data_IF_287611281433
#
_entry.id   IF_287611281433
#
_cell.length_a   1.000
_cell.length_b   1.000
_cell.length_c   1.000
_cell.angle_alpha   90.00
_cell.angle_beta   90.00
_cell.angle_gamma   90.00
#
_symmetry.space_group_name_H-M   'P 1'
#
loop_
_entity.id
_entity.type
_entity.pdbx_description
1 polymer ?
#
# COMPACT_ATOMS: atom_id res chain seq x y z
N UNK A 1 -65.13 -51.79 33.35
CA UNK A 1 -63.74 -52.39 33.32
C UNK A 1 -63.40 -51.07 33.15
N UNK A 2 -63.58 -49.79 33.61
CA UNK A 2 -63.04 -49.09 34.00
C UNK A 2 -61.58 -48.49 33.90
N UNK A 3 -61.34 -47.22 33.29
CA UNK A 3 -59.68 -46.47 33.15
C UNK A 3 -60.26 -45.29 33.25
N UNK A 4 -59.84 -44.56 34.35
CA UNK A 4 -60.13 -43.37 34.64
C UNK A 4 -58.98 -42.04 33.40
N UNK A 5 -59.58 -41.38 33.04
CA UNK A 5 -59.08 -40.47 32.75
C UNK A 5 -58.31 -39.10 33.17
N UNK A 6 -57.06 -38.98 33.48
CA UNK A 6 -56.73 -37.96 34.34
C UNK A 6 -56.84 -36.76 33.83
N UNK A 7 -57.26 -35.77 34.33
CA UNK A 7 -56.94 -33.67 33.93
C UNK A 7 -55.68 -33.91 34.47
N UNK A 8 -55.02 -33.14 33.04
CA UNK A 8 -53.61 -32.56 33.36
C UNK A 8 -54.14 -31.09 32.69
N UNK A 9 -54.05 -30.25 33.94
CA UNK A 9 -54.14 -28.42 34.27
C UNK A 9 -52.96 -28.20 33.64
N UNK A 10 -52.18 -27.54 32.53
CA UNK A 10 -51.16 -26.87 32.34
C UNK A 10 -51.69 -25.55 32.24
N UNK A 11 -51.24 -25.10 33.22
CA UNK A 11 -50.86 -23.33 33.92
C UNK A 11 -49.80 -22.76 32.64
N UNK A 12 -50.50 -22.07 31.51
CA UNK A 12 -49.34 -21.11 30.57
C UNK A 12 -48.97 -20.39 31.48
N UNK A 13 -47.58 -20.42 31.24
CA UNK A 13 -46.42 -19.39 31.87
C UNK A 13 -46.52 -18.09 30.66
N UNK A 14 -46.97 -17.26 30.50
CA UNK A 14 -47.31 -16.50 29.54
C UNK A 14 -45.56 -16.05 29.90
N UNK A 15 -45.24 -16.15 28.66
CA UNK A 15 -43.34 -15.74 28.39
C UNK A 15 -43.53 -14.24 28.18
N UNK A 16 -42.70 -13.64 29.23
CA UNK A 16 -42.14 -12.64 29.44
C UNK A 16 -41.39 -12.58 28.09
N UNK A 17 -41.83 -11.24 26.84
CA UNK A 17 -40.95 -11.13 26.13
C UNK A 17 -39.40 -10.27 26.73
N UNK A 18 -38.66 -10.82 25.89
CA UNK A 18 -37.39 -10.00 26.02
C UNK A 18 -37.44 -8.96 25.03
N UNK A 19 -36.64 -8.03 25.54
CA UNK A 19 -36.62 -6.69 24.90
C UNK A 19 -36.18 -6.87 23.64
N UNK A 20 -36.69 -6.84 22.66
CA UNK A 20 -35.82 -6.74 21.25
C UNK A 20 -34.88 -5.80 21.39
N UNK A 21 -33.49 -6.03 21.00
CA UNK A 21 -32.19 -4.99 20.72
C UNK A 21 -31.14 -5.24 21.82
N UNK A 22 -30.90 -6.20 22.55
CA UNK A 22 -29.65 -6.76 22.64
C UNK A 22 -29.19 -7.78 21.93
N UNK A 23 -28.23 -7.23 20.89
CA UNK A 23 -27.35 -8.07 20.32
C UNK A 23 -26.50 -8.99 21.41
N UNK A 24 -25.75 -10.23 21.01
CA UNK A 24 -24.97 -10.90 22.13
C UNK A 24 -23.87 -10.24 22.93
N UNK A 25 -24.28 -10.23 24.06
CA UNK A 25 -22.86 -9.34 24.87
C UNK A 25 -21.83 -10.52 24.87
N UNK A 26 -20.89 -9.96 23.57
CA UNK A 26 -19.51 -10.48 24.05
C UNK A 26 -18.97 -10.12 24.72
N UNK A 27 -19.03 -10.78 25.65
CA UNK A 27 -18.38 -10.65 27.50
C UNK A 27 -16.62 -11.24 26.64
N UNK A 28 -15.67 -11.12 26.92
CA UNK A 28 -14.51 -11.27 26.86
C UNK A 28 -14.24 -11.72 28.12
N UNK A 29 -13.75 -12.96 28.45
CA UNK A 29 -13.42 -13.52 29.37
C UNK A 29 -11.74 -13.46 30.11
N UNK A 30 -11.42 -12.83 28.98
CA UNK A 30 -9.52 -12.42 28.76
C UNK A 30 -9.54 -11.04 29.06
N UNK A 31 -8.48 -10.91 30.06
CA UNK A 31 -8.30 -9.59 30.98
C UNK A 31 -7.63 -8.69 29.94
N UNK A 32 -7.41 -9.44 28.52
CA UNK A 32 -6.81 -8.35 27.17
C UNK A 32 -7.51 -8.63 26.47
N UNK A 33 -7.68 -7.62 25.11
CA UNK A 33 -8.47 -7.60 23.97
C UNK A 33 -7.71 -7.07 23.08
N UNK A 34 -6.83 -8.20 21.91
CA UNK A 34 -6.32 -7.05 21.05
C UNK A 34 -7.45 -6.83 19.50
N UNK A 35 -7.39 -5.22 19.46
CA UNK A 35 -8.29 -4.88 18.56
C UNK A 35 -7.08 -4.62 17.25
N UNK A 36 -7.94 -4.43 16.08
CA UNK A 36 -6.35 -4.73 15.10
C UNK A 36 -8.21 -3.61 13.78
N UNK A 37 -7.20 -2.85 13.41
CA UNK A 37 -7.90 -1.88 12.42
C UNK A 37 -7.59 -1.48 11.44
N UNK A 38 -7.76 -1.22 10.46
CA UNK A 38 -6.87 -0.91 8.83
C UNK A 38 -7.19 0.36 8.15
N UNK A 39 -6.37 1.26 7.96
CA UNK A 39 -6.26 2.40 7.38
C UNK A 39 -5.82 2.53 6.14
N UNK A 40 -7.17 2.68 5.36
CA UNK A 40 -7.71 2.61 4.27
C UNK A 40 -7.14 4.05 3.09
N UNK A 41 -6.99 5.37 4.07
CA UNK A 41 -7.18 6.36 3.75
C UNK A 41 -5.99 6.55 3.39
N UNK A 42 -4.65 5.99 3.51
CA UNK A 42 -2.85 6.44 3.56
C UNK A 42 -3.16 6.07 2.09
N UNK A 43 -2.14 7.44 1.84
CA UNK A 43 -1.64 8.38 0.95
C UNK A 43 0.07 7.42 0.46
N UNK A 44 0.27 7.17 -0.37
CA UNK A 44 1.36 6.46 -1.08
C UNK A 44 2.79 8.20 -0.95
N UNK A 45 3.75 7.35 -0.43
CA UNK A 45 4.81 8.57 -0.35
C UNK A 45 4.58 9.57 0.64
N UNK A 46 3.93 9.02 1.44
CA UNK A 46 3.56 10.05 2.44
C UNK A 46 4.05 9.20 3.97
N UNK A 47 4.14 10.06 5.16
CA UNK A 47 4.53 9.73 6.51
C UNK A 47 3.46 10.11 7.73
N UNK A 48 3.17 8.88 8.35
CA UNK A 48 2.09 9.07 9.18
C UNK A 48 2.57 8.81 10.87
N UNK A 49 2.02 8.94 11.83
CA UNK A 49 1.89 8.79 13.11
C UNK A 49 0.75 8.46 13.44
N UNK A 50 0.03 7.40 14.41
CA UNK A 50 -1.29 7.23 14.71
C UNK A 50 -1.24 6.99 16.14
N UNK A 51 -2.24 7.86 16.69
CA UNK A 51 -3.08 7.87 18.27
C UNK A 51 -4.27 6.77 18.16
N UNK A 52 -4.55 5.85 19.21
CA UNK A 52 -5.33 5.37 19.12
C UNK A 52 -6.56 5.79 20.61
N UNK A 53 -7.50 6.17 20.83
CA UNK A 53 -8.12 5.88 21.98
C UNK A 53 -9.32 4.73 22.20
N UNK A 54 -9.85 4.18 23.06
CA UNK A 54 -10.92 3.01 23.22
C UNK A 54 -12.30 4.31 23.47
N UNK A 55 -13.01 3.60 22.79
CA UNK A 55 -14.30 4.63 22.76
C UNK A 55 -15.24 3.13 23.40
N UNK A 56 -15.97 3.05 24.41
CA UNK A 56 -17.27 2.47 25.04
C UNK A 56 -18.82 2.66 24.79
N UNK A 57 -19.48 1.93 24.92
CA UNK A 57 -20.99 2.21 25.14
C UNK A 57 -21.16 3.04 26.74
N UNK A 58 -22.13 3.80 26.54
CA UNK A 58 -22.00 4.39 28.03
C UNK A 58 -22.81 3.81 28.74
N UNK A 59 -22.52 2.86 29.65
CA UNK A 59 -23.93 1.76 30.10
C UNK A 59 -24.93 2.73 31.03
N UNK A 60 -24.35 4.00 31.12
CA UNK A 60 -25.20 5.20 32.37
C UNK A 60 -26.28 6.00 30.80
N UNK A 61 -25.63 5.74 29.76
CA UNK A 61 -27.05 6.17 28.66
C UNK A 61 -28.51 6.46 29.52
N UNK A 62 -29.10 7.87 29.03
CA UNK A 62 -30.83 7.45 29.82
C UNK A 62 -30.74 6.72 31.08
N UNK A 63 -30.07 6.63 32.20
CA UNK A 63 -30.33 6.29 33.80
C UNK A 63 -30.83 7.45 34.27
N UNK A 64 -31.64 6.99 35.25
CA UNK A 64 -31.78 8.17 36.52
C UNK A 64 -31.47 6.91 38.16
N UNK A 65 -31.17 5.80 37.87
CA UNK A 65 -31.00 5.16 38.80
C UNK A 65 -29.32 5.49 39.03
N UNK A 66 -28.71 6.08 38.47
CA UNK A 66 -26.82 6.71 38.70
C UNK A 66 -26.36 7.58 40.03
N UNK A 67 -25.15 7.33 40.53
CA UNK A 67 -25.06 8.17 41.48
C UNK A 67 -24.92 9.70 40.61
N UNK A 68 -24.64 11.15 41.75
CA UNK A 68 -24.58 12.41 41.11
C UNK A 68 -23.73 12.31 40.86
N UNK A 69 -23.32 13.38 39.28
CA UNK A 69 -22.35 13.66 39.03
C UNK A 69 -21.68 12.18 37.42
N UNK A 70 -22.72 11.28 37.59
CA UNK A 70 -22.01 10.64 36.68
C UNK A 70 -22.48 10.58 34.93
N UNK A 71 -22.19 10.96 33.95
CA UNK A 71 -22.79 10.87 32.68
C UNK A 71 -23.58 9.92 32.43
N UNK A 72 -25.04 10.82 32.45
CA UNK A 72 -26.15 9.81 31.16
C UNK A 72 -26.52 10.28 30.24
N UNK A 73 -26.41 11.22 29.85
CA UNK A 73 -25.96 11.92 28.52
C UNK A 73 -25.53 11.67 27.42
N UNK A 74 -24.12 11.28 27.73
CA UNK A 74 -23.28 10.66 26.24
C UNK A 74 -23.84 9.76 26.27
N UNK A 75 -23.80 9.42 24.82
CA UNK A 75 -23.97 7.72 24.09
C UNK A 75 -22.53 7.13 24.48
N UNK A 76 -21.85 7.59 24.65
CA UNK A 76 -20.41 7.28 24.56
C UNK A 76 -19.59 7.66 25.66
N UNK A 77 -18.24 6.96 25.80
CA UNK A 77 -16.98 7.02 27.12
C UNK A 77 -16.28 7.15 26.21
N UNK A 78 -15.09 8.04 25.78
CA UNK A 78 -13.83 7.81 25.24
C UNK A 78 -12.62 7.72 26.52
N UNK A 79 -12.08 6.76 26.49
CA UNK A 79 -10.58 7.42 27.17
C UNK A 79 -9.61 8.02 26.73
N UNK A 80 -8.45 8.15 27.32
CA UNK A 80 -7.58 9.34 27.03
C UNK A 80 -6.78 8.37 25.39
N UNK A 81 -5.84 9.65 25.03
CA UNK A 81 -5.20 9.12 23.56
C UNK A 81 -4.10 8.39 24.17
N UNK A 82 -3.80 7.35 23.33
CA UNK A 82 -2.21 6.67 23.27
C UNK A 82 -1.26 7.82 23.39
N UNK A 83 0.08 7.13 23.15
CA UNK A 83 1.01 7.88 23.13
C UNK A 83 0.90 7.46 21.69
N UNK A 84 1.41 8.52 20.66
CA UNK A 84 2.17 8.59 19.27
C UNK A 84 2.97 7.34 18.71
N UNK A 85 2.24 6.08 17.96
CA UNK A 85 3.13 5.29 17.35
C UNK A 85 4.86 5.91 17.14
N UNK A 86 6.01 5.04 16.40
CA UNK A 86 6.89 5.14 15.52
C UNK A 86 6.44 5.91 13.97
N UNK A 87 7.42 6.42 13.62
CA UNK A 87 6.99 7.23 12.20
C UNK A 87 6.41 6.02 11.29
N UNK A 88 5.61 5.62 10.40
CA UNK A 88 5.33 4.27 9.22
C UNK A 88 5.23 5.17 8.10
N UNK A 89 6.32 5.10 7.31
CA UNK A 89 5.72 5.29 6.15
C UNK A 89 5.27 4.57 5.09
N UNK A 90 4.91 5.09 4.16
CA UNK A 90 3.80 4.58 3.21
C UNK A 90 4.97 4.69 2.37
N UNK A 91 5.35 3.61 1.45
CA UNK A 91 6.31 3.89 0.05
C UNK A 91 5.53 4.27 -1.10
N UNK A 92 6.28 4.99 -2.03
CA UNK A 92 5.49 5.28 -3.55
C UNK A 92 5.06 4.27 -4.06
N UNK A 93 3.99 4.69 -4.69
CA UNK A 93 2.91 3.43 -5.81
C UNK A 93 4.25 3.45 -7.21
N UNK A 94 5.15 4.13 -7.42
CA UNK A 94 5.98 4.04 -8.29
C UNK A 94 7.64 3.94 -7.72
N UNK A 95 8.11 2.64 -8.47
CA UNK A 95 9.54 2.45 -7.97
C UNK A 95 10.28 2.65 -9.52
N UNK A 96 11.42 2.93 -8.88
CA UNK A 96 12.14 3.14 -10.46
C UNK A 96 13.62 2.34 -10.01
N UNK A 97 13.99 1.53 -11.35
CA UNK A 97 15.46 0.92 -11.18
C UNK A 97 16.59 1.00 -12.52
N UNK A 98 17.83 1.62 -12.12
CA UNK A 98 18.79 1.47 -12.84
C UNK A 98 19.05 0.73 -13.91
N UNK A 99 18.90 0.24 -15.42
CA UNK A 99 19.46 -0.50 -16.13
C UNK A 99 20.34 -0.12 -16.98
N UNK A 100 20.93 -1.14 -17.92
CA UNK A 100 21.73 -1.06 -18.69
C UNK A 100 21.28 0.25 -19.44
N UNK A 101 23.13 1.28 -19.94
CA UNK A 101 22.74 2.66 -20.89
C UNK A 101 21.59 2.32 -22.50
N UNK A 102 20.99 3.23 -22.70
CA UNK A 102 20.41 2.75 -23.58
C UNK A 102 21.20 3.08 -24.66
N UNK A 103 21.16 1.86 -25.22
CA UNK A 103 21.84 1.57 -27.18
C UNK A 103 21.29 3.00 -27.63
N UNK A 104 22.06 3.04 -29.03
CA UNK A 104 21.13 3.53 -30.29
C UNK A 104 21.76 5.05 -30.80
N UNK A 105 21.98 5.59 -31.57
CA UNK A 105 22.19 6.69 -32.03
C UNK A 105 21.10 7.72 -32.06
N UNK A 106 20.58 7.74 -31.04
CA UNK A 106 19.87 8.81 -31.14
C UNK A 106 19.77 9.11 -29.63
N UNK A 107 20.52 8.59 -28.74
CA UNK A 107 20.89 8.75 -27.28
C UNK A 107 22.13 9.53 -27.26
N UNK A 108 21.66 10.56 -25.86
CA UNK A 108 23.50 11.15 -24.99
C UNK A 108 23.93 9.71 -24.78
N UNK A 109 25.54 9.67 -24.55
CA UNK A 109 26.07 9.00 -23.57
C UNK A 109 25.41 8.76 -22.16
N UNK A 110 25.24 9.74 -21.77
CA UNK A 110 24.90 9.89 -20.25
C UNK A 110 23.10 9.34 -20.36
N UNK A 111 22.96 8.55 -20.94
CA UNK A 111 21.32 8.31 -20.98
C UNK A 111 21.31 6.97 -20.40
N UNK A 112 20.34 6.68 -19.32
CA UNK A 112 20.55 5.56 -18.85
C UNK A 112 18.77 4.53 -18.90
N UNK A 113 19.05 3.74 -19.29
CA UNK A 113 17.23 2.92 -19.16
C UNK A 113 17.05 2.95 -17.92
N UNK A 114 15.64 3.29 -17.50
CA UNK A 114 14.85 3.14 -16.25
C UNK A 114 13.15 1.64 -16.71
N UNK A 115 13.87 0.85 -16.00
CA UNK A 115 12.22 0.65 -15.63
C UNK A 115 11.81 0.92 -14.57
N UNK A 116 10.30 1.53 -14.86
CA UNK A 116 9.78 2.35 -13.57
C UNK A 116 8.34 1.05 -13.57
N UNK A 117 7.97 0.76 -12.54
CA UNK A 117 6.94 -0.07 -11.98
C UNK A 117 6.04 0.96 -11.55
N UNK A 118 4.82 0.83 -11.92
CA UNK A 118 4.04 1.61 -11.35
C UNK A 118 2.62 0.50 -10.60
N UNK A 119 1.58 1.06 -9.93
CA UNK A 119 0.19 0.37 -9.68
C UNK A 119 -0.54 1.79 -10.14
N UNK A 120 -1.50 0.85 -11.18
CA UNK A 120 -2.47 1.47 -11.50
C UNK A 120 -3.98 1.15 -10.66
N UNK A 121 -4.34 2.36 -10.10
CA UNK A 121 -5.97 1.49 -9.17
C UNK A 121 -7.20 2.04 -10.25
N UNK A 122 -6.85 2.70 -11.15
CA UNK A 122 -7.99 2.35 -12.42
C UNK A 122 -8.20 1.07 -12.55
N UNK A 123 -7.28 0.44 -13.01
CA UNK A 123 -7.11 -1.46 -13.30
C UNK A 123 -6.82 -2.13 -12.39
N UNK A 124 -6.31 -2.04 -11.25
CA UNK A 124 -5.58 -2.54 -10.36
C UNK A 124 -4.67 -3.72 -10.79
N UNK A 125 -3.95 -2.79 -11.57
CA UNK A 125 -2.65 -3.89 -11.95
C UNK A 125 -1.40 -3.14 -12.24
N UNK A 126 -0.35 -4.05 -12.11
CA UNK A 126 1.20 -3.50 -11.87
C UNK A 126 1.81 -3.07 -13.00
N UNK A 127 2.04 -2.42 -13.96
CA UNK A 127 2.81 -2.29 -14.74
C UNK A 127 4.39 -1.84 -14.84
N UNK A 128 5.01 -2.51 -15.87
CA UNK A 128 6.42 -2.43 -15.57
C UNK A 128 6.76 -1.81 -17.24
N UNK A 129 7.27 -0.76 -17.52
CA UNK A 129 8.00 -0.41 -18.68
C UNK A 129 9.58 0.72 -18.20
N UNK A 130 10.19 0.24 -19.51
CA UNK A 130 11.45 0.77 -19.53
C UNK A 130 11.43 2.12 -20.18
N UNK A 131 12.49 3.21 -19.76
CA UNK A 131 11.96 4.19 -20.42
C UNK A 131 13.93 4.74 -20.32
N UNK A 132 14.24 5.46 -21.70
CA UNK A 132 15.47 5.82 -21.47
C UNK A 132 15.63 7.24 -20.94
N UNK A 133 16.21 7.37 -20.09
CA UNK A 133 16.41 9.13 -19.09
C UNK A 133 17.75 9.81 -19.37
N UNK A 134 17.88 10.85 -19.98
CA UNK A 134 19.18 11.30 -19.61
C UNK A 134 19.46 12.48 -18.38
N UNK A 135 20.32 13.07 -17.58
CA UNK A 135 20.61 13.95 -16.95
C UNK A 135 19.62 15.68 -17.13
N UNK A 136 18.91 15.40 -16.25
CA UNK A 136 17.46 16.81 -16.47
C UNK A 136 16.41 16.33 -17.08
N UNK A 137 15.95 15.07 -17.03
CA UNK A 137 14.94 14.40 -17.42
C UNK A 137 14.32 14.07 -16.16
N UNK A 138 12.63 14.09 -16.27
CA UNK A 138 12.17 13.23 -14.99
C UNK A 138 12.04 11.62 -15.42
N UNK A 139 11.93 10.58 -14.83
CA UNK A 139 12.18 9.34 -15.06
C UNK A 139 10.62 9.08 -15.05
N UNK A 140 10.44 8.45 -16.25
CA UNK A 140 8.95 7.90 -16.54
C UNK A 140 7.95 8.65 -16.97
N UNK A 141 7.00 8.72 -18.08
CA UNK A 141 6.17 9.23 -18.74
C UNK A 141 4.73 8.42 -18.96
N UNK A 142 3.91 9.18 -18.50
CA UNK A 142 2.46 8.38 -19.38
C UNK A 142 2.70 8.06 -21.19
N UNK A 143 2.05 6.77 -20.77
CA UNK A 143 2.60 5.70 -21.94
C UNK A 143 1.26 4.64 -21.75
N UNK A 144 1.07 4.39 -22.95
CA UNK A 144 -0.12 3.24 -23.39
C UNK A 144 0.79 1.98 -22.91
N UNK A 145 0.14 1.44 -22.23
CA UNK A 145 0.26 -0.72 -21.60
C UNK A 145 -0.60 -1.20 -22.12
N UNK A 146 -0.30 -2.51 -22.25
CA UNK A 146 -1.28 -3.50 -22.22
C UNK A 146 -1.33 -3.90 -20.83
N UNK A 147 -2.30 -4.06 -20.28
CA UNK A 147 -2.67 -4.19 -18.78
C UNK A 147 -3.58 -5.23 -18.90
N UNK A 148 -3.82 -6.03 -18.00
CA UNK A 148 -5.11 -7.31 -17.26
C UNK A 148 -6.24 -5.94 -16.61
N UNK A 149 -7.76 -6.54 -16.91
CA UNK A 149 -9.07 -5.69 -17.05
C UNK A 149 -9.64 -6.67 -15.96
N UNK A 150 -10.16 -6.64 -15.09
CA UNK A 150 -11.05 -7.02 -14.01
C UNK A 150 -12.32 -7.70 -15.18
N UNK A 151 -12.70 -8.81 -15.44
CA UNK A 151 -13.77 -8.96 -16.43
C UNK A 151 -13.22 -9.02 -17.52
N UNK A 152 -12.37 -8.97 -18.54
CA UNK A 152 -12.21 -8.79 -19.45
C UNK A 152 -10.98 -10.32 -19.75
N UNK A 153 -11.59 -11.14 -20.95
CA UNK A 153 -10.67 -12.17 -21.04
C UNK A 153 -9.25 -11.98 -21.34
N UNK A 154 -8.84 -10.87 -22.20
CA UNK A 154 -7.64 -9.96 -22.82
C UNK A 154 -6.84 -9.19 -22.63
N UNK A 155 -5.70 -8.79 -22.13
CA UNK A 155 -4.88 -7.30 -21.86
C UNK A 155 -5.85 -6.02 -22.74
N UNK A 156 -5.96 -5.39 -22.20
CA UNK A 156 -6.27 -3.82 -23.24
C UNK A 156 -5.07 -2.87 -23.22
N UNK A 157 -4.54 -1.58 -23.65
CA UNK A 157 -4.20 -0.89 -23.98
C UNK A 157 -4.94 0.01 -23.40
N UNK A 158 -4.36 0.28 -22.30
CA UNK A 158 -4.75 1.78 -21.42
C UNK A 158 -3.55 2.60 -21.07
N UNK A 159 -3.88 3.99 -21.55
CA UNK A 159 -2.79 4.95 -20.72
C UNK A 159 -2.86 4.97 -19.08
N UNK A 160 -1.15 5.02 -19.29
CA UNK A 160 -1.31 4.57 -17.50
C UNK A 160 0.09 5.72 -17.82
N UNK A 161 -0.65 6.16 -15.90
CA UNK A 161 0.52 7.41 -15.98
C UNK A 161 1.71 6.61 -15.33
N UNK A 162 3.23 6.62 -15.79
CA UNK A 162 4.52 5.82 -14.88
C UNK A 162 5.10 7.09 -14.90
N UNK A 163 4.86 8.06 -14.40
CA UNK A 163 5.88 9.64 -13.79
C UNK A 163 6.12 8.69 -12.18
N UNK A 164 7.60 9.35 -12.12
CA UNK A 164 8.05 8.69 -10.85
C UNK A 164 8.19 10.31 -10.38
N UNK A 165 8.30 11.59 -10.82
CA UNK A 165 8.70 12.38 -10.45
C UNK A 165 10.03 12.97 -9.97
N UNK A 166 10.93 11.97 -10.14
CA UNK A 166 12.12 11.66 -9.88
C UNK A 166 12.86 12.30 -11.05
N UNK A 167 13.77 13.49 -10.64
CA UNK A 167 14.61 13.92 -12.05
C UNK A 167 16.30 13.46 -11.77
N UNK A 168 16.83 13.13 -12.75
CA UNK A 168 17.68 12.56 -13.04
C UNK A 168 18.76 13.89 -12.99
N UNK A 169 19.53 13.73 -12.06
CA UNK A 169 20.95 14.94 -12.05
C UNK A 169 21.81 14.62 -12.49
N UNK A 170 22.63 13.30 -12.59
CA UNK A 170 24.03 12.81 -12.86
C UNK A 170 23.68 11.90 -13.12
N UNK A 171 24.97 11.26 -14.70
CA UNK A 171 24.98 9.92 -14.43
C UNK A 171 26.35 9.65 -14.44
N UNK A 172 27.64 8.60 -13.55
CA UNK A 172 28.57 8.21 -13.74
C UNK A 172 28.69 6.55 -14.45
N UNK A 173 29.77 7.00 -15.43
CA UNK A 173 30.17 5.41 -15.75
C UNK A 173 29.29 5.11 -17.53
N UNK A 174 28.74 3.95 -17.02
CA UNK A 174 27.75 3.42 -18.19
C UNK A 174 28.55 3.54 -19.69
N UNK A 175 28.16 3.84 -20.51
CA UNK A 175 29.17 4.35 -22.02
C UNK A 175 30.11 4.78 -21.94
N UNK A 176 30.71 5.18 -21.05
CA UNK A 176 32.19 5.98 -21.38
C UNK A 176 33.23 5.09 -20.97
N UNK A 177 33.99 5.15 -22.15
CA UNK A 177 35.06 4.48 -21.80
C UNK A 177 36.27 4.88 -21.08
N UNK A 178 36.32 3.92 -20.32
CA UNK A 178 37.66 4.58 -19.14
C UNK A 178 38.91 4.77 -20.10
N UNK A 179 38.83 5.90 -19.98
CA UNK A 179 40.50 6.25 -20.95
C UNK A 179 41.63 6.19 -20.02
N UNK A 180 42.67 5.78 -21.02
CA UNK A 180 43.89 4.87 -20.90
C UNK A 180 44.65 4.41 -19.33
N UNK A 181 44.05 2.84 -19.36
CA UNK A 181 43.94 1.79 -18.59
C UNK A 181 45.45 1.07 -19.29
N UNK A 182 45.82 1.52 -20.70
CA UNK A 182 46.25 1.07 -21.31
C UNK A 182 46.26 -0.65 -22.03
N UNK A 183 44.81 -0.93 -21.73
CA UNK A 183 44.24 -2.01 -21.56
C UNK A 183 43.62 -2.29 -23.03
N UNK A 184 43.80 -3.42 -24.42
CA UNK A 184 43.22 -3.13 -25.40
C UNK A 184 41.43 -3.21 -25.35
N UNK A 185 40.44 -2.98 -25.46
CA UNK A 185 38.81 -2.27 -25.67
C UNK A 185 39.00 -1.57 -24.64
N UNK A 186 37.45 -1.23 -24.78
CA UNK A 186 36.71 -0.07 -24.66
C UNK A 186 35.89 -1.06 -23.08
N UNK A 187 36.45 -0.29 -21.63
CA UNK A 187 35.89 -0.82 -20.61
C UNK A 187 34.18 -0.43 -19.91
N UNK A 188 33.49 -0.71 -20.36
CA UNK A 188 32.04 0.10 -19.66
C UNK A 188 32.05 -0.38 -18.32
N UNK A 189 31.83 0.64 -17.44
CA UNK A 189 31.68 0.56 -15.81
C UNK A 189 30.13 0.51 -15.85
N UNK A 190 29.71 0.00 -14.84
CA UNK A 190 28.20 0.09 -14.40
C UNK A 190 28.14 1.54 -14.15
N UNK A 191 26.31 1.86 -14.82
CA UNK A 191 25.92 3.21 -14.72
C UNK A 191 26.11 3.46 -12.86
N UNK A 192 26.46 4.30 -12.23
CA UNK A 192 25.66 4.87 -11.51
C UNK A 192 24.90 6.37 -11.55
N UNK A 193 23.65 6.40 -11.34
CA UNK A 193 22.66 7.66 -11.57
C UNK A 193 22.51 8.51 -10.29
N UNK A 194 22.64 9.40 -10.22
CA UNK A 194 22.35 10.70 -8.84
C UNK A 194 20.53 10.81 -9.30
N UNK A 195 19.35 10.62 -8.93
CA UNK A 195 18.14 11.18 -8.94
C UNK A 195 17.86 11.98 -7.63
N UNK A 196 17.21 13.02 -8.22
CA UNK A 196 16.39 14.02 -6.77
C UNK A 196 15.07 13.33 -6.62
N UNK A 197 14.99 12.95 -5.78
CA UNK A 197 13.49 12.83 -5.28
C UNK A 197 12.43 13.72 -4.81
N UNK A 198 11.15 13.42 -5.00
CA UNK A 198 9.60 14.49 -4.44
C UNK A 198 10.17 14.50 -3.08
N UNK A 199 10.90 14.34 -2.59
CA UNK A 199 11.08 14.88 -0.86
C UNK A 199 12.09 15.78 -0.85
N UNK A 200 13.18 16.04 -2.15
CA UNK A 200 14.31 16.91 -1.86
C UNK A 200 15.56 16.27 -1.74
N UNK A 201 15.39 14.60 -1.35
CA UNK A 201 16.65 13.78 -1.27
C UNK A 201 17.14 13.22 -2.37
N UNK A 202 18.39 12.63 -2.31
CA UNK A 202 19.07 12.80 -3.20
C UNK A 202 19.15 11.39 -3.41
N UNK A 203 18.81 10.01 -4.31
CA UNK A 203 18.87 8.72 -4.39
C UNK A 203 20.08 8.33 -5.30
N UNK A 204 21.16 7.50 -4.55
CA UNK A 204 22.06 6.51 -6.02
C UNK A 204 21.21 5.36 -6.36
N UNK A 205 21.33 5.31 -7.78
CA UNK A 205 20.87 3.43 -8.36
C UNK A 205 21.93 3.42 -9.29
N UNK A 206 22.38 2.37 -9.03
CA UNK A 206 23.65 1.47 -9.44
C UNK A 206 22.60 0.15 -10.11
N UNK A 207 23.32 0.39 -11.82
CA UNK A 207 22.87 -0.36 -12.59
C UNK A 207 23.31 -1.74 -12.23
N UNK A 208 24.60 -1.84 -11.80
CA UNK A 208 24.45 -3.84 -11.39
C UNK A 208 23.63 -4.31 -10.06
N UNK A 209 23.84 -3.08 -9.35
CA UNK A 209 22.52 -3.73 -8.40
C UNK A 209 21.24 -3.64 -8.67
N UNK A 210 20.84 -2.75 -9.18
CA UNK A 210 19.55 -2.55 -9.66
C UNK A 210 18.94 -3.80 -10.89
N UNK A 211 20.08 -3.81 -11.73
CA UNK A 211 19.57 -4.54 -12.24
C UNK A 211 19.54 -6.66 -11.89
N UNK A 212 19.76 -6.93 -10.84
CA UNK A 212 19.83 -8.03 -9.50
C UNK A 212 18.96 -7.90 -8.76
N UNK A 213 18.30 -6.74 -8.54
CA UNK A 213 17.28 -6.69 -7.36
C UNK A 213 15.65 -7.94 -7.82
N UNK A 214 15.78 -8.71 -6.87
CA UNK A 214 14.65 -9.73 -6.57
C UNK A 214 13.52 -8.67 -6.59
N UNK A 215 12.67 -7.58 -6.06
CA UNK A 215 11.37 -6.71 -6.34
C UNK A 215 11.39 -6.44 -7.67
N UNK A 216 12.74 -6.11 -8.42
CA UNK A 216 12.13 -5.96 -9.87
C UNK A 216 12.18 -6.84 -10.43
N UNK A 217 12.57 -8.50 -10.62
CA UNK A 217 12.30 -9.02 -10.94
C UNK A 217 10.98 -10.00 -10.96
N UNK A 218 10.16 -9.80 -9.53
CA UNK A 218 9.00 -10.25 -9.10
C UNK A 218 7.93 -8.94 -9.47
N UNK A 219 8.26 -8.05 -9.52
CA UNK A 219 7.21 -7.00 -10.49
C UNK A 219 7.47 -7.43 -12.37
N UNK A 220 8.45 -7.59 -12.72
CA UNK A 220 8.62 -8.23 -14.00
C UNK A 220 7.43 -9.35 -14.51
N UNK A 221 7.83 -9.68 -13.45
CA UNK A 221 7.36 -11.60 -13.68
C UNK A 221 5.95 -11.61 -13.17
N UNK A 222 5.34 -10.49 -12.80
CA UNK A 222 3.94 -10.67 -12.22
C UNK A 222 3.20 -9.56 -13.29
N UNK A 223 3.64 -8.47 -14.02
CA UNK A 223 3.17 -7.95 -14.81
C UNK A 223 2.86 -8.59 -16.08
N UNK A 224 4.32 -9.59 -16.70
CA UNK A 224 4.01 -10.65 -17.61
C UNK A 224 3.33 -11.57 -17.66
N UNK A 225 2.97 -12.28 -16.38
CA UNK A 225 2.05 -13.28 -16.36
C UNK A 225 0.89 -12.37 -16.17
N UNK A 226 0.30 -11.35 -15.70
CA UNK A 226 -0.89 -10.52 -16.36
C UNK A 226 -1.22 -9.98 -17.85
N UNK A 227 -0.39 -10.13 -18.34
CA UNK A 227 -1.17 -9.43 -19.44
C UNK A 227 -0.58 -11.01 -20.57
N UNK A 228 -0.10 -12.25 -20.34
CA UNK A 228 0.15 -13.37 -20.98
C UNK A 228 -1.42 -13.99 -21.34
#
# INVERSE_FOLDING_TARGET
MGSMGMMDMGMGMRGMGRPAGAGPEHMSQEDLIMIRALDYTVEPDSTYRYRVRVVVANPNYNREDVAPGVDTESREIAGPWSDPTDIVRVPPDVAIFALNPARGGAFSPDTVSFDVAAWDPNTGSLVVSNFPTAPGEFVGRVAQRQVAVEGEDKPQNKVINLQSRQLVLDTEGGQTPIQNLGLPGAYELPAVVAVLRPDGTIALHNQAVDATDDQLQFMRESYNLSIS
#
